data_IF_895927698369
#
_entry.id   IF_895927698369
#
_cell.length_a   1.000
_cell.length_b   1.000
_cell.length_c   1.000
_cell.angle_alpha   90.00
_cell.angle_beta   90.00
_cell.angle_gamma   90.00
#
_symmetry.space_group_name_H-M   'P 1'
#
loop_
_entity.id
_entity.type
_entity.pdbx_description
1 polymer ?
#
# COMPACT_ATOMS: atom_id res chain seq x y z
N UNK A 1 14.01 34.62 11.16
CA UNK A 1 13.94 33.78 10.51
C UNK A 1 15.51 33.16 10.14
N UNK A 2 15.55 31.96 10.53
CA UNK A 2 17.32 31.73 10.64
C UNK A 2 17.27 31.85 8.44
N UNK A 3 18.36 32.27 7.53
CA UNK A 3 18.13 32.47 6.21
C UNK A 3 18.41 31.26 5.85
N UNK A 4 17.95 30.42 4.74
CA UNK A 4 18.05 29.63 3.99
C UNK A 4 19.83 29.42 3.12
N UNK A 5 20.10 27.94 3.45
CA UNK A 5 21.66 28.44 3.05
C UNK A 5 21.34 27.63 1.36
N UNK A 6 20.97 28.53 0.56
CA UNK A 6 20.72 27.65 -0.83
C UNK A 6 21.24 26.83 -1.58
N UNK A 7 22.53 27.79 -1.60
CA UNK A 7 24.09 26.40 -2.03
C UNK A 7 24.30 25.18 -1.28
N UNK A 8 23.74 24.99 -0.10
CA UNK A 8 23.98 24.29 0.46
C UNK A 8 22.84 22.74 -0.11
N UNK A 9 21.62 24.00 0.12
CA UNK A 9 20.39 22.96 -0.09
C UNK A 9 20.15 22.49 -1.26
N UNK A 10 20.41 22.59 -2.42
CA UNK A 10 20.68 22.76 -4.06
C UNK A 10 21.87 21.67 -3.79
N UNK A 11 22.62 21.49 -2.95
CA UNK A 11 23.66 20.47 -3.40
C UNK A 11 23.54 19.37 -2.83
N UNK A 12 22.88 19.98 -1.73
CA UNK A 12 22.34 17.96 -1.07
C UNK A 12 20.94 17.33 -1.83
N UNK A 13 20.13 18.54 -2.70
CA UNK A 13 18.74 17.75 -2.89
C UNK A 13 19.85 17.54 -4.49
N UNK A 14 20.75 17.40 -5.65
CA UNK A 14 21.46 17.13 -6.58
C UNK A 14 22.52 16.05 -5.73
N UNK A 15 22.81 15.77 -4.58
CA UNK A 15 23.66 14.65 -4.46
C UNK A 15 22.48 13.73 -3.86
N UNK A 16 21.34 13.76 -3.46
CA UNK A 16 20.13 12.76 -2.88
C UNK A 16 19.89 12.94 -4.42
N UNK A 17 19.56 13.35 -5.59
CA UNK A 17 19.04 12.94 -6.78
C UNK A 17 19.68 12.26 -7.61
N UNK A 18 21.40 11.94 -7.58
CA UNK A 18 22.22 11.57 -8.26
C UNK A 18 22.38 10.06 -7.35
N UNK A 19 22.07 9.81 -5.94
CA UNK A 19 22.32 8.95 -6.00
C UNK A 19 21.50 7.73 -6.11
N UNK A 20 19.86 8.69 -6.16
CA UNK A 20 18.67 7.89 -6.46
C UNK A 20 18.70 7.18 -7.98
N UNK A 21 19.32 8.02 -8.70
CA UNK A 21 19.45 8.34 -10.13
C UNK A 21 20.02 6.82 -10.83
N UNK A 22 21.66 6.45 -9.77
CA UNK A 22 22.26 5.48 -9.89
C UNK A 22 21.62 4.07 -9.49
N UNK A 23 20.73 4.43 -8.50
CA UNK A 23 20.58 2.81 -7.88
C UNK A 23 18.58 2.85 -9.00
N UNK A 24 18.11 3.75 -9.50
CA UNK A 24 17.16 3.70 -10.62
C UNK A 24 17.90 3.12 -11.92
N UNK A 25 19.47 2.71 -12.28
CA UNK A 25 19.42 2.48 -13.73
C UNK A 25 19.15 2.90 -14.73
N UNK A 26 19.16 4.73 -14.76
CA UNK A 26 18.08 5.09 -16.01
C UNK A 26 18.61 4.83 -17.36
N UNK A 27 20.16 4.59 -17.48
CA UNK A 27 20.37 4.20 -18.81
C UNK A 27 19.64 2.72 -19.06
N UNK A 28 19.58 1.87 -18.17
CA UNK A 28 18.74 0.29 -18.35
C UNK A 28 17.26 0.82 -18.61
N UNK A 29 16.70 2.01 -17.56
CA UNK A 29 15.65 2.30 -18.36
C UNK A 29 15.33 2.97 -19.58
N UNK A 30 16.17 3.51 -20.08
CA UNK A 30 16.13 4.23 -21.15
C UNK A 30 16.25 2.77 -22.89
N UNK A 31 17.28 1.72 -21.92
CA UNK A 31 17.37 0.69 -22.82
C UNK A 31 15.89 -0.10 -23.48
N UNK A 32 15.66 -0.43 -21.92
CA UNK A 32 13.95 -1.12 -21.79
C UNK A 32 13.52 -0.37 -22.39
N UNK A 33 12.80 1.34 -22.70
CA UNK A 33 12.04 2.02 -23.22
C UNK A 33 12.26 2.09 -24.68
N UNK A 34 13.31 1.92 -25.39
CA UNK A 34 13.75 1.68 -26.52
C UNK A 34 12.91 0.17 -27.14
N UNK A 35 13.71 -0.70 -26.38
CA UNK A 35 13.21 -2.06 -26.91
C UNK A 35 11.65 -2.46 -26.85
N UNK A 36 11.01 -1.77 -25.58
CA UNK A 36 9.66 -1.81 -25.21
C UNK A 36 8.58 -0.94 -26.74
N UNK A 37 9.41 0.07 -27.00
CA UNK A 37 8.63 0.85 -28.43
C UNK A 37 8.95 0.21 -29.34
N UNK A 38 9.92 -0.69 -29.93
CA UNK A 38 9.98 -1.37 -30.67
C UNK A 38 9.38 -2.26 -30.93
N UNK A 39 8.76 -3.35 -29.43
CA UNK A 39 7.78 -4.46 -29.55
C UNK A 39 6.47 -4.27 -29.78
N UNK A 40 6.37 -2.85 -29.44
CA UNK A 40 4.94 -1.72 -29.48
C UNK A 40 4.45 -1.76 -31.04
N UNK A 41 5.31 -1.07 -31.80
CA UNK A 41 5.83 -1.07 -33.17
C UNK A 41 5.26 -2.16 -33.73
N UNK A 42 5.54 -3.30 -33.57
CA UNK A 42 5.36 -4.73 -34.06
C UNK A 42 4.19 -4.83 -34.89
N UNK A 43 3.81 -5.00 -36.09
CA UNK A 43 2.52 -5.36 -36.82
C UNK A 43 1.66 -6.33 -36.12
N UNK A 44 2.14 -7.86 -35.75
CA UNK A 44 2.05 -9.15 -35.45
C UNK A 44 1.75 -8.32 -33.62
N UNK A 45 1.82 -7.49 -33.16
CA UNK A 45 1.61 -7.70 -31.86
C UNK A 45 0.15 -7.39 -31.12
N UNK A 46 -0.59 -6.85 -32.14
CA UNK A 46 -1.67 -6.98 -31.90
C UNK A 46 -2.99 -7.58 -32.07
N UNK A 47 -2.29 -8.73 -32.83
CA UNK A 47 -3.01 -10.27 -32.77
C UNK A 47 -3.01 -10.63 -31.90
N UNK A 48 -2.52 -10.20 -30.75
CA UNK A 48 -2.62 -11.20 -28.99
C UNK A 48 -2.64 -9.81 -28.43
N UNK A 49 -4.17 -9.85 -27.69
CA UNK A 49 -4.52 -8.80 -27.18
C UNK A 49 -3.63 -8.64 -25.62
N UNK A 50 -3.58 -9.75 -25.02
CA UNK A 50 -2.67 -10.02 -24.01
C UNK A 50 -1.48 -9.71 -23.84
N UNK A 51 -0.68 -9.87 -25.30
CA UNK A 51 0.43 -9.83 -25.44
C UNK A 51 0.80 -7.91 -25.70
N UNK A 52 -0.54 -7.78 -26.57
CA UNK A 52 -0.19 -5.95 -26.26
C UNK A 52 0.05 -5.30 -25.02
N UNK A 53 -1.25 -5.89 -24.60
CA UNK A 53 -1.36 -5.23 -23.09
C UNK A 53 -0.40 -5.42 -22.40
N UNK A 54 0.23 -6.00 -22.06
CA UNK A 54 1.39 -6.01 -21.15
C UNK A 54 2.96 -5.25 -21.77
N UNK A 55 3.14 -5.51 -23.34
CA UNK A 55 4.13 -4.65 -24.51
C UNK A 55 4.11 -3.49 -23.18
N UNK A 56 2.63 -2.63 -23.89
CA UNK A 56 1.99 -1.06 -23.89
C UNK A 56 1.90 -0.96 -22.19
N UNK A 57 1.81 -1.79 -21.19
CA UNK A 57 1.60 -1.68 -19.71
C UNK A 57 2.94 -1.33 -18.85
N UNK A 58 4.03 -2.11 -19.95
CA UNK A 58 5.14 -1.86 -19.05
C UNK A 58 6.19 -0.50 -20.03
N UNK A 59 5.63 -0.50 -21.35
CA UNK A 59 6.52 0.81 -21.45
C UNK A 59 6.12 2.11 -20.96
N UNK A 60 4.58 2.13 -20.88
CA UNK A 60 4.01 3.23 -20.13
C UNK A 60 4.37 3.30 -18.81
N UNK A 61 4.99 2.48 -17.87
CA UNK A 61 5.05 2.46 -16.54
C UNK A 61 6.57 3.00 -16.73
N UNK A 62 7.95 2.52 -17.76
CA UNK A 62 9.36 2.93 -18.22
C UNK A 62 9.03 4.14 -17.84
N UNK A 63 8.46 4.89 -19.06
CA UNK A 63 8.29 6.05 -19.52
C UNK A 63 7.53 6.95 -18.56
N UNK A 64 6.88 6.48 -17.84
CA UNK A 64 6.28 7.49 -16.29
C UNK A 64 7.79 7.09 -15.22
N UNK A 65 8.32 6.31 -15.20
CA UNK A 65 9.30 6.42 -14.10
C UNK A 65 10.53 7.26 -15.02
N UNK A 66 10.87 7.58 -15.99
CA UNK A 66 11.70 8.01 -16.31
C UNK A 66 11.55 9.42 -16.52
N UNK A 67 9.99 9.96 -17.04
CA UNK A 67 9.70 11.80 -17.17
C UNK A 67 9.14 11.98 -15.62
N UNK A 68 9.36 11.17 -14.38
CA UNK A 68 9.46 11.04 -13.20
C UNK A 68 10.72 12.01 -12.47
N UNK A 69 12.11 11.45 -12.93
CA UNK A 69 13.40 11.57 -12.71
C UNK A 69 13.52 12.67 -13.42
N UNK A 70 13.14 12.55 -14.73
CA UNK A 70 13.57 13.81 -15.60
C UNK A 70 13.34 15.08 -14.92
N UNK A 71 11.75 15.06 -14.67
CA UNK A 71 11.08 16.14 -14.27
C UNK A 71 11.25 16.63 -12.48
N UNK A 72 12.04 15.96 -11.98
CA UNK A 72 13.07 15.93 -11.02
C UNK A 72 13.99 16.68 -10.36
N UNK A 73 14.51 16.08 -12.05
CA UNK A 73 16.21 17.12 -12.32
C UNK A 73 15.78 18.44 -12.26
N UNK A 74 14.85 18.88 -13.53
CA UNK A 74 14.61 19.62 -13.93
C UNK A 74 13.88 20.55 -13.12
N UNK A 75 13.16 20.41 -12.05
CA UNK A 75 12.75 21.21 -10.85
C UNK A 75 13.94 21.63 -9.42
N UNK A 76 15.02 20.81 -9.85
CA UNK A 76 16.32 21.19 -8.97
C UNK A 76 17.27 22.27 -9.51
N UNK A 77 16.94 22.39 -11.23
CA UNK A 77 17.75 23.10 -11.82
C UNK A 77 16.60 24.67 -11.92
N UNK A 78 15.56 24.35 -11.57
CA UNK A 78 14.51 25.91 -11.79
C UNK A 78 14.78 26.19 -10.29
N UNK A 79 14.78 25.82 -8.99
CA UNK A 79 15.39 26.13 -8.20
C UNK A 79 16.53 26.90 -7.68
N UNK A 80 17.55 26.24 -8.30
CA UNK A 80 19.28 27.31 -8.84
C UNK A 80 19.02 28.44 -9.35
N UNK A 81 17.77 28.83 -10.61
CA UNK A 81 17.36 29.82 -11.63
C UNK A 81 16.82 30.47 -10.85
N UNK A 82 15.82 29.73 -9.79
CA UNK A 82 14.98 31.11 -9.03
C UNK A 82 16.26 31.58 -8.22
N UNK A 83 16.80 31.28 -7.51
CA UNK A 83 17.68 31.47 -6.59
C UNK A 83 18.72 32.18 -6.90
N UNK A 84 18.74 31.99 -8.31
CA UNK A 84 20.46 33.32 -8.73
C UNK A 84 19.31 34.80 -9.25
N UNK A 85 18.61 34.64 -9.95
CA UNK A 85 17.27 35.89 -10.46
C UNK A 85 16.68 36.63 -8.87
N UNK A 86 16.44 36.31 -8.08
CA UNK A 86 16.08 36.50 -6.79
C UNK A 86 17.57 37.33 -6.17
N UNK A 87 18.75 36.73 -6.03
CA UNK A 87 19.52 37.69 -5.74
C UNK A 87 20.59 38.25 -6.65
N UNK A 88 19.88 38.46 -8.00
CA UNK A 88 20.75 39.26 -8.95
C UNK A 88 19.47 40.15 -8.77
N UNK A 89 18.24 39.91 -8.44
CA UNK A 89 16.82 41.51 -8.97
C UNK A 89 16.66 42.30 -7.63
N UNK A 90 17.38 41.09 -6.63
CA UNK A 90 17.07 41.97 -4.98
C UNK A 90 15.40 41.34 -4.74
N UNK A 91 14.95 40.27 -4.94
CA UNK A 91 13.17 40.04 -5.13
C UNK A 91 13.28 39.31 -4.16
N UNK A 92 12.85 39.40 -2.87
CA UNK A 92 12.39 38.36 -1.80
C UNK A 92 11.14 37.63 -1.92
N UNK A 93 10.62 38.02 -3.18
CA UNK A 93 9.27 37.12 -3.21
C UNK A 93 9.74 36.00 -3.94
N UNK A 94 10.65 35.74 -5.06
CA UNK A 94 11.16 35.10 -5.86
C UNK A 94 12.20 33.93 -5.09
N UNK A 95 12.82 34.74 -3.42
CA UNK A 95 13.64 34.07 -2.96
C UNK A 95 12.75 32.68 -2.11
N UNK A 96 11.29 33.62 -1.79
CA UNK A 96 10.31 32.89 -0.65
C UNK A 96 9.39 31.45 -1.73
N UNK A 97 9.57 31.97 -2.67
CA UNK A 97 8.99 30.93 -3.89
C UNK A 97 9.95 29.41 -4.05
N UNK A 98 11.61 30.39 -3.86
CA UNK A 98 12.67 29.17 -3.52
C UNK A 98 12.34 27.96 -2.88
N UNK A 99 12.28 29.03 -1.74
CA UNK A 99 12.27 28.14 -0.60
C UNK A 99 11.51 27.13 0.03
N UNK A 100 9.94 27.77 -0.64
CA UNK A 100 8.88 26.60 -0.84
C UNK A 100 8.87 25.57 -1.75
N UNK A 101 9.56 25.98 -3.03
CA UNK A 101 9.71 25.00 -4.29
C UNK A 101 11.25 23.94 -3.40
N UNK A 102 12.15 23.78 -2.28
CA UNK A 102 13.08 23.22 -2.00
C UNK A 102 12.22 22.58 -1.10
N UNK A 103 11.57 23.11 -0.26
CA UNK A 103 10.53 22.29 0.57
C UNK A 103 9.83 20.83 -0.34
N UNK A 104 9.42 21.73 -1.63
CA UNK A 104 8.59 20.43 -2.34
C UNK A 104 9.61 19.41 -3.06
N UNK A 105 10.72 20.24 -3.72
CA UNK A 105 11.67 19.10 -4.13
C UNK A 105 11.73 18.04 -2.99
N UNK A 106 12.67 18.85 -2.12
CA UNK A 106 12.71 17.56 -0.94
C UNK A 106 11.84 16.42 -0.04
N UNK A 107 10.29 16.58 -0.89
CA UNK A 107 9.47 15.92 -0.50
C UNK A 107 9.42 14.74 -1.65
N UNK A 108 9.36 15.19 -2.77
CA UNK A 108 9.72 14.51 -4.17
C UNK A 108 10.45 13.48 -4.06
N UNK A 109 11.63 14.02 -3.51
CA UNK A 109 13.17 13.13 -3.03
C UNK A 109 12.78 12.05 -2.73
N UNK A 110 12.23 12.54 -0.90
CA UNK A 110 11.64 11.40 -0.12
C UNK A 110 11.36 10.57 -1.10
N UNK A 111 9.90 10.69 -1.35
CA UNK A 111 9.00 10.04 -1.99
C UNK A 111 9.61 8.69 -3.07
N UNK A 112 10.17 9.68 -3.41
CA UNK A 112 11.28 8.73 -4.72
C UNK A 112 12.15 7.77 -4.45
N UNK A 113 13.01 7.73 -3.15
CA UNK A 113 13.68 7.14 -2.41
C UNK A 113 12.90 5.55 -2.11
N UNK A 114 12.16 6.35 -1.46
CA UNK A 114 11.09 5.27 -0.97
C UNK A 114 10.39 4.07 -2.55
N UNK A 115 10.27 4.78 -3.65
CA UNK A 115 9.83 4.34 -4.47
C UNK A 115 10.89 3.13 -5.03
N UNK A 116 12.49 3.57 -4.62
CA UNK A 116 13.04 2.60 -5.51
C UNK A 116 13.70 1.33 -4.36
N UNK A 117 13.29 1.66 -2.95
CA UNK A 117 13.29 0.40 -2.36
C UNK A 117 12.28 -0.68 -2.36
N UNK A 118 11.72 -0.42 -3.18
CA UNK A 118 10.53 -1.07 -3.66
C UNK A 118 10.74 -1.77 -4.85
N UNK A 119 11.37 -2.78 -4.48
CA UNK A 119 11.89 -3.48 -5.91
C UNK A 119 11.69 -5.09 -6.23
N UNK A 120 10.37 -5.16 -5.11
CA UNK A 120 9.41 -6.54 -5.66
C UNK A 120 8.89 -6.66 -6.62
N UNK A 121 8.46 -7.44 -7.19
CA UNK A 121 7.55 -7.77 -8.84
C UNK A 121 6.20 -7.01 -8.40
N UNK A 122 5.68 -7.08 -7.33
CA UNK A 122 4.37 -6.99 -7.11
C UNK A 122 4.39 -5.61 -6.37
N UNK A 123 5.46 -4.64 -6.02
CA UNK A 123 5.41 -3.70 -5.31
C UNK A 123 4.67 -2.43 -6.12
N UNK A 124 4.74 -2.17 -7.48
CA UNK A 124 4.26 -1.42 -8.19
C UNK A 124 2.56 -1.39 -8.49
N UNK A 125 2.05 -2.74 -7.88
CA UNK A 125 0.46 -2.95 -8.21
C UNK A 125 -0.09 -2.05 -7.13
N UNK A 126 -1.60 -1.94 -7.22
CA UNK A 126 -2.64 -1.42 -6.33
C UNK A 126 -2.70 -2.73 -4.96
N UNK A 127 -3.17 -1.85 -4.19
CA UNK A 127 -3.51 -2.80 -3.02
C UNK A 127 -4.90 -3.00 -2.96
N UNK A 128 -4.85 -4.47 -1.98
CA UNK A 128 -6.38 -4.60 -1.44
C UNK A 128 -5.79 -4.78 -0.33
N UNK A 129 -6.52 -4.00 1.11
CA UNK A 129 -6.25 -4.60 2.41
C UNK A 129 -7.63 -5.18 2.85
N UNK A 130 -7.29 -5.94 3.71
CA UNK A 130 -8.26 -6.72 4.60
C UNK A 130 -8.08 -6.82 6.21
N UNK A 131 -8.85 -5.94 6.84
CA UNK A 131 -8.95 -5.97 8.52
C UNK A 131 -10.07 -7.05 8.88
N UNK A 132 -9.44 -7.45 9.99
CA UNK A 132 -10.30 -8.52 10.86
C UNK A 132 -10.08 -8.52 12.16
N UNK A 133 -11.06 -8.29 12.63
CA UNK A 133 -10.95 -8.20 14.45
C UNK A 133 -10.31 -9.17 14.86
N UNK A 134 -9.63 -9.27 16.21
CA UNK A 134 -9.02 -10.53 16.53
C UNK A 134 -9.80 -10.41 18.00
N UNK A 135 -8.62 -11.25 18.83
CA UNK A 135 -9.03 -11.36 20.45
C UNK A 135 -9.32 -9.85 21.08
N UNK A 136 -10.46 -9.53 22.13
CA UNK A 136 -11.01 -8.82 22.80
C UNK A 136 -12.47 -8.19 22.42
N UNK A 137 -13.29 -9.14 22.31
CA UNK A 137 -14.58 -9.18 21.92
C UNK A 137 -14.87 -7.71 21.14
N UNK A 138 -15.45 -6.66 21.84
CA UNK A 138 -16.49 -5.37 21.14
C UNK A 138 -15.27 -4.31 21.02
N UNK A 139 -14.11 -4.18 21.75
CA UNK A 139 -13.13 -3.73 21.37
C UNK A 139 -12.36 -4.02 20.65
N UNK A 140 -12.18 -5.33 20.06
CA UNK A 140 -11.36 -5.54 19.18
C UNK A 140 -12.21 -5.26 17.70
N UNK A 141 -13.53 -5.50 17.58
CA UNK A 141 -13.90 -4.78 16.56
C UNK A 141 -14.21 -3.62 16.06
N UNK A 142 -14.09 -2.48 17.18
CA UNK A 142 -14.15 -1.34 17.59
C UNK A 142 -12.85 -0.92 16.86
N UNK A 143 -11.53 -1.60 17.61
CA UNK A 143 -10.37 -1.42 17.08
C UNK A 143 -10.22 -1.61 15.32
N UNK A 144 -10.87 -2.35 14.83
CA UNK A 144 -10.99 -3.23 13.51
C UNK A 144 -11.47 -1.94 12.71
N UNK A 145 -12.46 -1.34 12.91
CA UNK A 145 -13.07 0.23 12.49
C UNK A 145 -12.33 0.97 12.42
N UNK A 146 -11.33 1.44 13.28
CA UNK A 146 -10.60 2.79 13.52
C UNK A 146 -9.46 2.54 12.86
N UNK A 147 -9.09 0.94 12.40
CA UNK A 147 -7.50 0.84 11.87
C UNK A 147 -8.18 1.49 10.05
N UNK A 148 -9.22 0.80 10.19
CA UNK A 148 -10.28 0.96 8.25
C UNK A 148 -9.85 2.80 8.00
N UNK A 149 -10.34 3.15 9.31
CA UNK A 149 -10.54 4.61 9.01
C UNK A 149 -9.17 5.33 9.30
N UNK A 150 -8.24 4.70 9.76
CA UNK A 150 -7.27 5.36 9.80
C UNK A 150 -6.22 5.21 8.30
N UNK A 151 -6.53 3.91 7.55
CA UNK A 151 -5.83 3.81 5.99
C UNK A 151 -7.07 4.21 5.28
N UNK A 152 -8.10 4.66 5.33
CA UNK A 152 -8.53 5.22 4.17
C UNK A 152 -8.18 7.08 4.47
N UNK A 153 -8.55 7.47 5.49
CA UNK A 153 -7.58 8.90 5.96
C UNK A 153 -6.15 9.04 5.20
N UNK A 154 -5.56 7.63 5.55
CA UNK A 154 -4.30 7.83 4.86
C UNK A 154 -3.98 7.80 3.51
N UNK A 155 -4.88 7.48 2.91
CA UNK A 155 -5.20 7.12 1.33
C UNK A 155 -5.77 8.53 0.89
N UNK A 156 -6.64 9.16 1.54
CA UNK A 156 -7.28 10.38 1.28
C UNK A 156 -6.16 11.39 1.15
N UNK A 157 -5.64 11.75 2.58
CA UNK A 157 -4.01 12.81 2.44
C UNK A 157 -3.52 12.45 1.35
N UNK A 158 -3.31 11.30 0.87
CA UNK A 158 -2.02 11.16 -0.28
C UNK A 158 -2.77 10.99 -1.63
N UNK A 159 -4.40 11.87 -1.68
CA UNK A 159 -4.66 11.85 -2.97
C UNK A 159 -5.20 10.31 -3.61
N UNK A 160 -5.17 9.28 -3.01
CA UNK A 160 -5.58 7.54 -3.56
C UNK A 160 -6.66 7.42 -3.39
N UNK A 161 -7.38 7.51 -4.64
CA UNK A 161 -8.33 6.46 -4.55
C UNK A 161 -8.72 5.22 -4.29
N UNK A 162 -9.91 5.37 -3.01
CA UNK A 162 -10.34 3.96 -2.25
C UNK A 162 -11.89 3.16 -2.46
N UNK A 163 -11.82 2.11 -2.40
CA UNK A 163 -13.05 1.28 -3.14
C UNK A 163 -13.16 0.64 -2.11
N UNK A 164 -14.12 0.50 -1.19
CA UNK A 164 -14.69 -0.87 0.30
C UNK A 164 -15.37 -1.57 -0.61
N UNK A 165 -15.13 -2.55 -1.01
CA UNK A 165 -15.75 -4.06 -0.99
C UNK A 165 -16.32 -5.11 -0.92
N UNK A 166 -15.35 -4.89 0.77
CA UNK A 166 -16.71 -5.71 1.10
C UNK A 166 -16.69 -5.18 2.79
N UNK A 167 -17.85 -5.40 3.85
CA UNK A 167 -17.95 -5.18 5.27
C UNK A 167 -18.60 -5.95 6.18
N UNK A 168 -18.19 -6.31 7.34
CA UNK A 168 -19.22 -7.09 8.32
C UNK A 168 -18.89 -6.43 8.93
N UNK A 169 -20.17 -6.03 9.63
CA UNK A 169 -20.39 -5.53 11.05
C UNK A 169 -20.46 -6.36 12.05
N UNK A 170 -20.03 -6.14 13.28
CA UNK A 170 -20.10 -6.96 14.77
C UNK A 170 -21.67 -6.46 15.09
N UNK A 171 -22.34 -7.05 15.96
CA UNK A 171 -23.19 -6.98 16.62
C UNK A 171 -24.11 -5.74 17.59
N UNK A 172 -22.78 -5.30 18.13
CA UNK A 172 -22.79 -4.44 19.10
C UNK A 172 -22.18 -3.04 18.40
N UNK A 173 -20.87 -2.56 18.21
CA UNK A 173 -20.21 -1.66 17.76
C UNK A 173 -19.09 -2.54 16.99
N UNK A 174 -18.67 -1.49 15.99
CA UNK A 174 -16.92 -1.87 15.28
C UNK A 174 -17.68 -3.02 13.97
N UNK A 175 -16.34 -3.58 13.73
CA UNK A 175 -16.34 -4.51 12.18
C UNK A 175 -15.58 -5.91 12.47
N UNK A 176 -16.07 -6.97 12.29
CA UNK A 176 -15.42 -8.52 12.03
C UNK A 176 -14.40 -8.42 11.08
N UNK A 177 -14.94 -7.91 9.98
CA UNK A 177 -14.09 -7.77 8.82
C UNK A 177 -14.39 -6.84 7.85
N UNK A 178 -13.38 -5.97 6.97
CA UNK A 178 -13.57 -5.42 6.24
C UNK A 178 -12.58 -6.00 5.23
N UNK A 179 -12.98 -5.31 3.52
CA UNK A 179 -11.70 -5.44 2.25
C UNK A 179 -11.85 -4.08 1.69
N UNK A 180 -10.99 -3.54 1.19
CA UNK A 180 -11.23 -2.34 0.45
C UNK A 180 -9.88 -2.58 -0.34
N UNK A 181 -10.07 -1.84 -1.74
CA UNK A 181 -8.97 -1.33 -2.40
C UNK A 181 -8.14 -0.01 -2.37
N UNK A 182 -7.04 0.46 -2.56
CA UNK A 182 -6.28 1.55 -2.70
C UNK A 182 -5.77 1.29 -4.04
N UNK A 183 -6.21 2.74 -4.72
CA UNK A 183 -6.16 2.47 -6.29
C UNK A 183 -5.33 3.66 -6.29
N UNK A 184 -3.94 3.33 -6.22
CA UNK A 184 -2.76 4.03 -6.73
C UNK A 184 -1.63 3.38 -6.54
N UNK A 185 -0.54 3.54 -7.87
CA UNK A 185 0.63 3.05 -8.27
C UNK A 185 1.48 2.67 -7.04
N UNK A 186 1.83 1.78 -6.64
CA UNK A 186 3.33 1.29 -5.49
C UNK A 186 2.14 1.55 -4.27
N UNK A 187 0.85 1.29 -4.15
CA UNK A 187 -0.19 1.44 -2.93
C UNK A 187 0.53 -0.20 -2.17
N UNK A 188 0.72 -1.13 -3.43
CA UNK A 188 0.73 -2.39 -2.45
C UNK A 188 2.27 -2.64 -2.00
N UNK A 189 3.14 -1.93 -2.68
CA UNK A 189 4.49 -1.64 -1.87
C UNK A 189 4.72 -1.25 -0.94
N UNK A 190 4.00 0.27 -0.95
CA UNK A 190 3.97 1.06 0.55
C UNK A 190 3.26 0.13 1.35
N UNK A 191 2.01 -0.26 1.39
CA UNK A 191 1.49 -0.48 2.58
C UNK A 191 1.38 -2.42 2.67
N UNK A 192 2.24 -2.81 2.34
CA UNK A 192 2.59 -3.96 2.71
C UNK A 192 2.96 -4.63 3.88
N UNK A 193 3.86 -3.89 4.11
CA UNK A 193 4.38 -3.49 5.37
C UNK A 193 3.67 -3.41 6.60
N UNK A 194 2.82 -2.67 6.37
CA UNK A 194 1.20 -2.72 7.50
C UNK A 194 0.60 -3.90 7.77
N UNK A 195 1.46 -5.07 7.35
CA UNK A 195 0.55 -6.51 6.96
C UNK A 195 1.07 -7.40 8.30
N UNK A 196 0.24 -7.52 9.27
CA UNK A 196 0.58 -8.45 10.66
C UNK A 196 -0.50 -8.12 11.63
N UNK A 197 -0.21 -8.39 13.01
CA UNK A 197 -1.19 -8.15 14.02
C UNK A 197 -0.68 -7.17 14.69
N UNK A 198 -1.74 -5.85 14.69
CA UNK A 198 -1.94 -4.94 15.50
C UNK A 198 -2.51 -5.09 16.86
N UNK A 199 -1.98 -4.17 18.21
CA UNK A 199 -2.70 -4.12 19.22
C UNK A 199 -3.14 -3.22 19.90
N UNK A 200 -3.89 -2.77 20.40
CA UNK A 200 -4.67 -1.63 20.53
C UNK A 200 -4.40 -1.75 22.34
N UNK A 201 -4.48 -1.17 23.11
CA UNK A 201 -4.19 -0.95 24.88
C UNK A 201 -4.90 0.08 25.26
N UNK A 202 -6.22 -0.13 25.72
CA UNK A 202 -7.14 1.72 26.16
C UNK A 202 -8.39 1.07 27.43
N UNK A 203 -8.40 2.19 28.12
CA UNK A 203 -9.72 1.90 28.83
C UNK A 203 -10.90 1.85 27.83
N UNK A 204 -11.51 0.52 28.03
CA UNK A 204 -12.85 0.29 27.17
C UNK A 204 -13.86 0.71 27.32
N UNK A 205 -14.42 1.87 26.25
CA UNK A 205 -15.50 2.19 26.11
C UNK A 205 -16.50 1.83 26.84
N UNK A 206 -16.73 0.20 26.27
CA UNK A 206 -17.91 -1.08 26.42
C UNK A 206 -17.71 -1.22 27.68
N UNK A 207 -16.68 -0.99 28.77
CA UNK A 207 -16.71 -1.94 29.92
C UNK A 207 -16.91 -0.96 31.08
N UNK A 208 -18.76 -1.10 32.00
CA UNK A 208 -18.99 -0.34 32.58
C UNK A 208 -17.76 -0.28 33.86
N UNK A 209 -16.72 -0.76 34.25
CA UNK A 209 -16.19 -0.71 35.10
C UNK A 209 -15.03 -0.05 34.75
N UNK A 210 -14.68 0.55 33.48
CA UNK A 210 -13.08 1.76 32.86
C UNK A 210 -12.19 0.87 33.35
N UNK A 211 -12.21 -0.87 32.72
CA UNK A 211 -10.59 -1.36 32.98
C UNK A 211 -10.22 -1.13 31.78
N UNK A 212 -8.65 -0.94 31.69
CA UNK A 212 -7.88 -1.28 30.79
C UNK A 212 -7.95 -2.62 29.82
N UNK A 213 -8.39 -2.97 28.76
CA UNK A 213 -8.56 -3.79 27.51
C UNK A 213 -7.30 -3.90 26.49
N UNK A 214 -7.04 -5.35 26.59
CA UNK A 214 -6.55 -5.50 25.09
C UNK A 214 -6.79 -6.14 23.90
N UNK A 215 -6.46 -4.86 22.82
CA UNK A 215 -7.52 -5.74 21.73
C UNK A 215 -6.46 -5.92 20.47
N UNK A 216 -6.97 -7.38 20.08
CA UNK A 216 -5.96 -7.00 18.40
C UNK A 216 -7.05 -7.07 16.87
N UNK A 217 -6.20 -6.77 16.14
CA UNK A 217 -6.60 -6.34 15.09
C UNK A 217 -5.46 -7.27 14.09
N UNK A 218 -5.91 -7.91 12.91
CA UNK A 218 -5.21 -8.68 11.63
C UNK A 218 -5.48 -7.89 10.58
N UNK A 219 -4.35 -7.51 9.87
CA UNK A 219 -3.96 -6.80 8.57
C UNK A 219 -3.56 -7.35 7.52
N UNK A 220 -4.02 -7.83 6.55
CA UNK A 220 -3.89 -8.66 5.46
C UNK A 220 -3.80 -7.53 4.43
N UNK A 221 -2.27 -7.30 3.65
CA UNK A 221 -2.33 -6.72 2.19
C UNK A 221 -1.64 -7.28 1.27
N UNK A 222 -2.48 -7.41 0.10
CA UNK A 222 -2.29 -7.92 -1.14
C UNK A 222 -2.06 -7.89 -2.55
N UNK A 223 -1.74 -7.80 -3.43
CA UNK A 223 -1.64 -6.88 -4.58
C UNK A 223 -2.88 -6.94 -5.95
N UNK A 224 -3.20 -6.21 -6.15
CA UNK A 224 -4.53 -6.34 -6.81
C UNK A 224 -3.66 -6.76 -8.67
N UNK A 225 -4.31 -7.96 -8.66
CA UNK A 225 -3.89 -8.34 -10.21
C UNK A 225 -4.69 -7.83 -11.12
N UNK A 226 -4.09 -7.91 -12.45
CA UNK A 226 -5.00 -7.61 -13.78
C UNK A 226 -5.09 -8.75 -14.33
N UNK A 227 -6.55 -9.19 -15.18
CA UNK A 227 -6.69 -10.41 -15.97
C UNK A 227 -5.51 -10.95 -16.37
N UNK A 228 -4.60 -10.53 -17.01
CA UNK A 228 -3.39 -10.59 -17.65
C UNK A 228 -2.05 -11.32 -17.14
N UNK A 229 -2.35 -11.03 -15.55
CA UNK A 229 -1.32 -11.79 -14.61
C UNK A 229 -2.70 -12.62 -13.92
N UNK A 230 -3.08 -13.76 -14.21
CA UNK A 230 -4.58 -14.09 -13.59
C UNK A 230 -3.90 -15.99 -13.71
N UNK A 231 -3.53 -16.49 -12.60
CA UNK A 231 -3.55 -17.63 -12.34
C UNK A 231 -4.71 -18.20 -12.96
N UNK A 232 -4.99 -18.84 -14.20
CA UNK A 232 -6.56 -19.67 -14.88
C UNK A 232 -6.73 -20.59 -13.59
N UNK A 233 -7.78 -20.50 -12.76
CA UNK A 233 -8.54 -20.85 -12.03
C UNK A 233 -9.20 -21.95 -12.85
N UNK A 234 -9.65 -23.20 -12.95
CA UNK A 234 -10.34 -24.55 -13.56
C UNK A 234 -11.71 -23.80 -12.69
N UNK A 235 -12.97 -23.74 -13.73
CA UNK A 235 -14.53 -23.48 -12.99
C UNK A 235 -14.54 -24.91 -12.06
N UNK A 236 -14.76 -26.08 -12.04
CA UNK A 236 -14.92 -26.84 -11.53
C UNK A 236 -14.13 -26.82 -9.65
N UNK A 237 -13.04 -26.19 -9.50
CA UNK A 237 -11.74 -26.02 -8.73
C UNK A 237 -12.68 -24.52 -7.53
N UNK A 238 -14.11 -24.20 -8.24
CA UNK A 238 -14.46 -22.64 -7.70
C UNK A 238 -15.61 -23.02 -6.98
N UNK A 239 -15.97 -23.08 -6.05
CA UNK A 239 -17.47 -23.25 -5.51
C UNK A 239 -17.94 -21.64 -5.03
N UNK A 240 -18.78 -21.09 -6.00
CA UNK A 240 -19.66 -20.36 -6.00
C UNK A 240 -21.26 -20.45 -4.99
N UNK A 241 -20.81 -19.55 -4.35
CA UNK A 241 -22.43 -19.34 -2.96
C UNK A 241 -22.70 -18.13 -3.34
N UNK A 242 -24.24 -18.22 -3.81
CA UNK A 242 -24.69 -16.60 -3.76
C UNK A 242 -25.85 -16.85 -2.52
N UNK A 243 -25.74 -15.26 -1.82
CA UNK A 243 -26.34 -15.05 -0.94
C UNK A 243 -26.68 -12.94 -0.50
N UNK A 244 -27.83 -13.25 0.50
CA UNK A 244 -28.50 -11.66 1.02
C UNK A 244 -27.25 -10.79 1.27
N UNK A 245 -27.24 -9.76 0.54
CA UNK A 245 -26.15 -8.91 1.50
C UNK A 245 -26.73 -8.12 2.68
N UNK A 246 -25.93 -8.50 4.07
CA UNK A 246 -26.11 -7.52 5.19
C UNK A 246 -25.44 -6.61 5.14
N UNK A 247 -26.41 -5.88 5.70
CA UNK A 247 -25.91 -4.42 6.14
C UNK A 247 -27.00 -3.33 6.03
N UNK A 248 -27.17 -2.36 7.02
CA UNK A 248 -28.03 -1.11 7.30
C UNK A 248 -28.01 -0.36 5.77
N UNK A 249 -29.82 -0.91 4.99
CA UNK A 249 -29.70 -0.53 3.43
C UNK A 249 -31.34 -0.85 3.35
N UNK A 250 -32.05 -0.25 2.67
CA UNK A 250 -33.59 -0.11 2.31
C UNK A 250 -33.87 -0.85 1.70
N UNK A 251 -35.09 -1.28 1.20
CA UNK A 251 -35.84 -2.52 0.79
C UNK A 251 -35.09 -3.39 -0.65
N UNK A 252 -34.52 -3.13 -0.91
CA UNK A 252 -33.92 -3.82 -1.88
C UNK A 252 -32.47 -4.18 -1.73
N UNK A 253 -31.84 -4.10 -0.92
CA UNK A 253 -30.49 -4.67 -0.30
C UNK A 253 -31.01 -6.16 0.69
N UNK A 254 -32.87 -5.82 1.32
CA UNK A 254 -32.97 -7.37 1.62
C UNK A 254 -33.81 -8.21 0.36
N UNK A 255 -34.34 -7.95 -0.69
CA UNK A 255 -34.90 -9.16 -1.53
C UNK A 255 -33.95 -9.06 -2.36
N UNK A 256 -32.76 -8.92 -3.15
CA UNK A 256 -31.96 -9.08 -4.05
C UNK A 256 -30.94 -10.22 -3.36
N UNK A 257 -30.52 -11.18 -3.94
CA UNK A 257 -29.93 -12.39 -3.64
C UNK A 257 -28.12 -11.75 -4.65
N UNK A 258 -27.65 -10.77 -4.18
CA UNK A 258 -26.51 -9.85 -5.33
C UNK A 258 -24.87 -10.28 -4.30
N UNK A 259 -25.36 -10.89 -3.10
CA UNK A 259 -23.72 -10.84 -2.61
C UNK A 259 -23.31 -12.55 -3.19
N UNK A 260 -21.99 -12.60 -3.37
CA UNK A 260 -21.01 -13.56 -3.85
C UNK A 260 -19.92 -14.11 -3.22
N UNK A 261 -20.13 -15.65 -2.74
CA UNK A 261 -18.78 -15.62 -1.66
C UNK A 261 -18.13 -16.84 -3.07
N UNK A 262 -17.34 -17.05 -3.26
CA UNK A 262 -16.27 -17.56 -3.67
C UNK A 262 -15.26 -18.85 -3.05
N UNK A 263 -14.89 -19.66 -2.94
CA UNK A 263 -14.13 -20.73 -2.34
C UNK A 263 -13.64 -21.89 -3.73
N UNK A 264 -12.51 -21.48 -3.02
CA UNK A 264 -11.52 -22.49 -3.80
C UNK A 264 -11.13 -23.26 -3.46
N UNK A 265 -11.87 -24.54 -3.69
CA UNK A 265 -11.94 -25.90 -3.02
C UNK A 265 -10.35 -26.22 -2.58
N UNK A 266 -9.59 -26.77 -3.83
CA UNK A 266 -8.10 -27.15 -3.21
C UNK A 266 -7.52 -26.57 -1.90
N UNK A 267 -7.25 -24.95 -1.87
CA UNK A 267 -6.83 -24.19 -0.49
C UNK A 267 -8.26 -24.11 0.46
N UNK A 268 -8.81 -23.67 0.25
CA UNK A 268 -9.94 -23.95 1.33
C UNK A 268 -10.57 -21.86 1.44
N UNK A 269 -9.65 -21.06 0.65
CA UNK A 269 -9.22 -19.69 0.88
C UNK A 269 -10.98 -19.54 0.15
N UNK A 270 -11.42 -18.55 0.68
CA UNK A 270 -13.12 -17.84 0.79
C UNK A 270 -12.85 -16.54 0.87
N UNK A 271 -13.61 -15.92 -0.75
CA UNK A 271 -13.49 -14.68 -0.72
C UNK A 271 -15.13 -14.42 -0.66
N UNK A 272 -16.06 -13.06 0.28
CA UNK A 272 -16.69 -12.70 -0.11
C UNK A 272 -17.11 -11.01 -0.76
N UNK A 273 -17.72 -11.09 -1.52
CA UNK A 273 -18.22 -9.68 -1.98
C UNK A 273 -19.69 -9.23 -1.99
N UNK A 274 -20.25 -8.39 -1.44
CA UNK A 274 -21.50 -7.13 -1.53
C UNK A 274 -22.09 -6.07 -2.13
N UNK A 275 -20.88 -5.24 -2.37
CA UNK A 275 -20.80 -4.02 -2.62
C UNK A 275 -21.61 -3.35 -3.74
N UNK A 276 -21.36 -4.20 -4.55
CA UNK A 276 -22.12 -4.21 -5.99
C UNK A 276 -23.41 -4.52 -5.95
N UNK A 277 -24.31 -3.83 -6.99
CA UNK A 277 -25.74 -3.93 -7.09
C UNK A 277 -26.00 -5.17 -7.90
N UNK A 278 -24.76 -5.67 -8.66
CA UNK A 278 -24.89 -6.68 -9.96
C UNK A 278 -24.15 -7.51 -9.14
N UNK A 279 -24.69 -8.86 -9.34
CA UNK A 279 -24.38 -10.15 -9.05
C UNK A 279 -23.32 -10.75 -9.61
N UNK A 280 -22.92 -10.19 -10.79
CA UNK A 280 -22.04 -10.22 -12.01
C UNK A 280 -20.82 -9.71 -11.90
N UNK A 281 -20.94 -8.51 -11.55
CA UNK A 281 -19.68 -7.29 -10.93
C UNK A 281 -19.43 -7.99 -9.51
N UNK A 282 -19.79 -8.50 -8.64
CA UNK A 282 -19.59 -8.65 -7.35
C UNK A 282 -18.88 -10.46 -7.78
N UNK A 283 -19.32 -11.25 -8.62
CA UNK A 283 -18.40 -12.42 -8.88
C UNK A 283 -16.80 -11.68 -9.99
N UNK A 284 -17.14 -10.94 -10.98
CA UNK A 284 -16.00 -10.66 -11.09
C UNK A 284 -14.76 -9.98 -10.16
N UNK A 285 -15.95 -9.37 -9.23
CA UNK A 285 -14.35 -8.66 -8.10
C UNK A 285 -14.12 -9.93 -7.07
N UNK A 286 -14.77 -10.90 -6.84
CA UNK A 286 -14.92 -11.84 -6.05
C UNK A 286 -13.69 -12.81 -6.48
N UNK A 287 -13.86 -13.03 -8.05
CA UNK A 287 -12.63 -13.57 -8.90
C UNK A 287 -11.29 -13.60 -8.99
N UNK A 288 -11.14 -12.20 -8.56
CA UNK A 288 -9.87 -11.59 -8.98
C UNK A 288 -9.22 -11.36 -7.80
N UNK A 289 -9.90 -10.96 -6.53
CA UNK A 289 -9.44 -11.17 -4.98
C UNK A 289 -8.70 -12.46 -5.00
N UNK A 290 -9.59 -13.49 -5.30
CA UNK A 290 -9.10 -14.84 -5.22
C UNK A 290 -7.77 -15.18 -5.72
N UNK A 291 -8.02 -14.86 -6.97
CA UNK A 291 -6.93 -15.20 -8.00
C UNK A 291 -5.69 -14.12 -7.15
N UNK A 292 -5.71 -13.08 -6.68
CA UNK A 292 -4.62 -12.32 -6.13
C UNK A 292 -3.91 -13.53 -4.55
N UNK A 293 -5.23 -13.81 -4.06
CA UNK A 293 -4.82 -14.73 -2.80
C UNK A 293 -4.22 -15.75 -2.98
N UNK A 294 -4.34 -16.42 -4.39
CA UNK A 294 -3.67 -17.54 -4.58
C UNK A 294 -2.35 -17.60 -5.11
N UNK A 295 -2.13 -16.41 -5.44
CA UNK A 295 -1.02 -16.25 -5.54
C UNK A 295 -0.20 -15.47 -5.04
N UNK A 296 -0.68 -15.25 -3.84
CA UNK A 296 -0.10 -14.57 -2.44
C UNK A 296 0.20 -15.97 -2.01
N UNK A 297 -0.42 -17.14 -1.71
CA UNK A 297 -0.06 -18.07 -1.44
C UNK A 297 1.41 -18.71 -2.10
N UNK A 298 0.87 -18.71 -3.21
CA UNK A 298 2.45 -19.51 -4.48
C UNK A 298 3.54 -18.99 -3.96
N UNK A 299 3.52 -17.54 -3.91
CA UNK A 299 4.91 -17.00 -3.40
C UNK A 299 5.20 -17.47 -1.87
N UNK A 300 4.11 -17.61 -1.25
CA UNK A 300 4.80 -17.68 0.18
C UNK A 300 4.99 -19.22 0.19
N UNK A 301 4.96 -20.36 -0.23
CA UNK A 301 4.95 -21.75 -0.57
C UNK A 301 6.71 -21.74 -1.05
N UNK A 302 6.23 -20.93 -2.39
CA UNK A 302 8.21 -20.69 -3.00
C UNK A 302 8.99 -19.99 -1.54
N UNK A 303 8.61 -19.35 -1.15
CA UNK A 303 9.73 -18.40 0.01
C UNK A 303 9.61 -19.98 1.37
N UNK A 304 8.84 -20.45 1.33
CA UNK A 304 8.79 -21.03 2.74
C UNK A 304 10.15 -22.43 1.91
N UNK A 305 9.90 -22.78 0.78
CA UNK A 305 10.97 -23.90 0.33
C UNK A 305 12.38 -23.46 -0.10
N UNK A 306 12.69 -21.97 -0.29
CA UNK A 306 13.88 -21.49 -0.34
C UNK A 306 14.22 -21.39 1.05
N UNK A 307 13.50 -21.18 1.86
CA UNK A 307 13.74 -21.06 3.73
C UNK A 307 14.18 -22.26 3.97
N UNK A 308 13.30 -23.10 3.72
CA UNK A 308 13.65 -24.40 4.08
C UNK A 308 15.04 -25.44 3.45
N UNK A 309 16.03 -24.88 2.07
CA UNK A 309 16.80 -25.33 1.49
C UNK A 309 17.71 -24.81 2.18
N UNK A 310 17.79 -22.95 3.20
CA UNK A 310 18.37 -22.78 3.63
C UNK A 310 18.25 -22.97 5.25
N UNK A 311 17.93 -23.42 5.68
CA UNK A 311 17.93 -24.19 7.02
C UNK A 311 17.34 -23.26 8.10
N UNK A 312 16.39 -23.39 8.89
CA UNK A 312 15.11 -23.01 9.89
C UNK A 312 15.47 -21.76 10.57
N UNK A 313 14.87 -21.00 10.21
CA UNK A 313 14.34 -19.29 10.79
C UNK A 313 12.97 -19.24 11.35
N UNK A 314 12.19 -20.07 12.42
CA UNK A 314 11.17 -20.23 12.99
C UNK A 314 10.67 -18.41 13.27
N UNK A 315 9.76 -17.93 11.89
CA UNK A 315 8.96 -17.53 12.34
C UNK A 315 7.57 -17.77 13.20
N UNK A 316 7.59 -17.49 14.54
CA UNK A 316 6.32 -17.71 15.42
C UNK A 316 5.19 -16.80 15.12
N UNK A 317 3.81 -17.81 15.21
CA UNK A 317 2.89 -16.47 15.21
C UNK A 317 2.36 -16.40 16.41
N UNK A 318 2.61 -15.02 16.92
CA UNK A 318 2.98 -13.89 17.98
C UNK A 318 3.35 -12.56 17.92
N UNK A 319 3.98 -12.17 16.48
CA UNK A 319 4.71 -11.51 16.39
C UNK A 319 4.13 -10.06 16.10
N UNK A 320 3.70 -9.39 17.34
CA UNK A 320 2.74 -8.05 17.13
C UNK A 320 3.94 -7.24 16.25
N UNK A 321 3.03 -6.93 15.06
CA UNK A 321 3.87 -5.86 14.32
C UNK A 321 3.85 -4.00 14.91
N UNK A 322 2.83 -3.39 15.57
CA UNK A 322 2.24 -2.65 15.74
C UNK A 322 1.82 -2.81 17.34
N UNK A 323 2.14 -1.72 18.12
CA UNK A 323 1.45 -1.52 19.65
C UNK A 323 1.03 0.18 19.46
N UNK A 324 -0.45 -0.14 19.75
CA UNK A 324 -1.13 1.28 20.05
C UNK A 324 -1.46 1.75 21.25
N UNK A 325 -1.02 2.45 22.46
CA UNK A 325 -1.20 2.58 23.67
C UNK A 325 -1.82 3.90 23.87
N UNK A 326 -3.38 4.33 24.32
CA UNK A 326 -4.10 4.87 24.88
C UNK A 326 -3.64 5.57 26.13
N UNK A 327 -4.01 4.14 26.51
CA UNK A 327 -3.50 4.71 28.93
C UNK A 327 -2.62 3.78 28.77
N UNK A 328 -1.64 3.84 30.12
CA UNK A 328 -1.62 5.21 31.05
C UNK A 328 -1.08 6.07 30.10
N UNK A 329 -0.36 5.93 29.02
CA UNK A 329 0.46 6.81 28.51
C UNK A 329 -0.09 6.88 26.56
N UNK A 330 0.11 7.82 26.25
CA UNK A 330 -0.03 7.84 24.71
C UNK A 330 0.99 7.45 23.51
N UNK A 331 1.39 6.70 22.64
CA UNK A 331 2.26 6.50 22.20
C UNK A 331 1.87 5.31 20.94
N UNK A 332 2.42 5.55 19.68
CA UNK A 332 2.07 4.28 18.74
C UNK A 332 3.34 4.15 18.67
N UNK A 333 4.02 2.78 19.06
CA UNK A 333 5.19 2.00 18.34
C UNK A 333 4.94 0.82 17.71
N UNK A 334 5.99 0.74 16.02
CA UNK A 334 5.81 -0.26 15.70
C UNK A 334 7.63 -1.02 16.12
N UNK A 335 7.08 -2.53 16.22
CA UNK A 335 8.25 -3.15 17.43
C UNK A 335 9.39 -3.82 16.30
N UNK A 336 9.13 -3.40 14.76
CA UNK A 336 9.98 -4.09 13.74
C UNK A 336 11.26 -3.24 13.68
N UNK A 337 10.90 -1.54 13.81
CA UNK A 337 11.67 -0.49 13.30
C UNK A 337 12.12 0.20 14.68
N UNK A 338 11.28 0.05 15.42
CA UNK A 338 11.49 0.74 16.39
C UNK A 338 10.49 2.34 16.26
N UNK A 339 10.49 2.55 15.28
CA UNK A 339 9.67 4.22 15.35
C UNK A 339 8.30 3.79 15.88
N UNK A 340 8.50 4.94 16.71
CA UNK A 340 7.62 5.44 17.79
C UNK A 340 6.70 7.18 17.55
N UNK A 341 5.52 7.37 17.71
CA UNK A 341 4.96 8.15 17.55
C UNK A 341 4.17 8.53 19.01
N UNK A 342 4.31 9.86 19.40
CA UNK A 342 3.72 10.62 20.64
C UNK A 342 2.25 10.78 20.74
N UNK A 343 1.14 10.50 19.67
CA UNK A 343 0.03 11.21 19.11
C UNK A 343 -0.73 10.31 18.61
N UNK A 344 -1.52 9.24 19.21
CA UNK A 344 -1.94 8.55 18.19
C UNK A 344 -3.48 8.96 17.91
N UNK A 345 -3.91 9.87 17.99
CA UNK A 345 -5.39 10.16 17.71
C UNK A 345 -4.66 10.92 16.01
N UNK A 346 -3.33 11.50 15.66
CA UNK A 346 -2.67 12.20 14.33
C UNK A 346 -2.41 10.38 13.67
N UNK A 347 -1.90 9.71 14.15
CA UNK A 347 -1.79 8.24 13.49
C UNK A 347 -3.52 7.80 13.23
N UNK A 348 -4.16 7.37 14.36
CA UNK A 348 -5.79 7.48 13.89
C UNK A 348 -6.52 8.06 12.78
N UNK A 349 -6.23 9.43 12.60
CA UNK A 349 -6.08 10.41 11.26
C UNK A 349 -5.87 10.02 10.00
N UNK A 350 -4.52 9.15 10.01
CA UNK A 350 -3.92 8.38 8.79
C UNK A 350 -2.65 9.50 8.57
N UNK A 351 -2.06 9.79 9.79
CA UNK A 351 -0.71 10.02 9.72
C UNK A 351 0.19 9.02 10.07
N UNK A 352 0.59 8.17 9.14
CA UNK A 352 1.02 6.68 8.93
C UNK A 352 2.19 6.99 8.52
N UNK A 353 2.52 7.95 7.27
CA UNK A 353 3.68 7.93 6.75
C UNK A 353 4.92 7.72 7.25
N UNK A 354 5.62 7.94 7.80
CA UNK A 354 6.86 7.65 8.90
C UNK A 354 6.88 6.39 9.45
N UNK A 355 5.39 5.62 9.43
CA UNK A 355 5.86 4.23 10.14
C UNK A 355 5.85 3.28 9.00
N UNK A 356 5.34 3.79 7.88
CA UNK A 356 5.52 3.32 6.39
C UNK A 356 6.80 3.47 5.61
N UNK A 357 7.26 4.41 5.64
CA UNK A 357 9.02 4.86 5.32
C UNK A 357 9.72 3.77 6.10
N UNK A 358 9.91 4.25 7.20
CA UNK A 358 10.33 3.24 8.44
C UNK A 358 10.51 1.69 8.12
N UNK A 359 9.21 1.32 7.75
CA UNK A 359 9.06 -0.53 7.81
C UNK A 359 9.94 -0.74 6.28
N UNK A 360 9.34 0.48 5.03
CA UNK A 360 10.53 0.21 4.00
C UNK A 360 11.70 -0.10 3.88
N UNK A 361 12.06 0.68 4.68
CA UNK A 361 13.10 0.74 5.05
C UNK A 361 13.90 -0.34 5.70
N UNK A 362 13.54 -1.01 6.55
CA UNK A 362 13.80 -2.24 7.19
C UNK A 362 13.69 -3.39 6.25
N UNK A 363 12.32 -3.55 5.85
CA UNK A 363 12.47 -4.48 4.73
C UNK A 363 13.30 -4.51 3.43
N UNK A 364 14.00 -3.75 3.32
CA UNK A 364 15.18 -3.58 2.30
C UNK A 364 16.12 -3.99 3.04
N UNK A 365 16.70 -3.36 3.93
CA UNK A 365 17.36 -3.96 4.83
C UNK A 365 17.77 -5.26 4.94
N UNK A 366 16.17 -6.29 5.32
CA UNK A 366 16.81 -7.36 5.82
C UNK A 366 16.72 -8.34 4.15
N UNK A 367 15.91 -7.51 3.45
CA UNK A 367 16.36 -8.20 1.93
C UNK A 367 18.53 -8.34 1.53
N UNK A 368 18.63 -7.30 1.90
CA UNK A 368 20.33 -7.27 1.55
C UNK A 368 20.99 -7.86 2.56
N UNK A 369 20.23 -8.04 3.99
CA UNK A 369 21.47 -9.14 4.93
C UNK A 369 21.10 -11.13 4.30
N UNK A 370 19.86 -10.95 3.86
CA UNK A 370 19.44 -12.48 3.13
C UNK A 370 20.73 -12.43 1.77
N UNK A 371 20.52 -11.94 1.35
CA UNK A 371 21.81 -12.00 -0.10
C UNK A 371 23.08 -11.86 0.00
N UNK A 372 24.08 -11.62 1.69
CA UNK A 372 25.22 -11.20 2.01
C UNK A 372 25.06 -12.71 2.43
#
# INVERSE_FOLDING_TARGET
MASIDFPAEIKDLRATFSSIAQVSDVEGIRADIAELSEAAAAPDLWDDPDAAQQVTSKLSHRQSELERLERLQARIDDVETMVELGQEEDDPSLLTDAEQEVASVRRALADLEIVTLLSGEYDPREAVVTIRSGAGGVDAADFAEMLMRMYLRWAEKNGYSTKVLDTSYAEEAGLKSTTFEVKAPYSFGRLSVEAGTHRLVRISPFDNQGRRQTSFAAVEVIPLIEQTDSIEIPENEIKVDVFRSSGPGGQSVNTTDSAVRMTHIPTGIVVSMQNEKSQIQNRAAALRVLQSRLLLQRQEEENAKKKELAGDVKASWGDQMRSYVLNPYQMVKDLRTNHEEGNPSAVFDGAIDEFIDAGIRWRAGQRQADRA
#
